data_IF_257363233171
#
_entry.id   IF_257363233171
#
_cell.length_a   1.000
_cell.length_b   1.000
_cell.length_c   1.000
_cell.angle_alpha   90.00
_cell.angle_beta   90.00
_cell.angle_gamma   90.00
#
_symmetry.space_group_name_H-M   'P 1'
#
loop_
_entity.id
_entity.type
_entity.pdbx_description
1 polymer ?
#
# COMPACT_ATOMS: atom_id res chain seq x y z
N UNK A 1 5.10 -11.77 -34.38
CA UNK A 1 4.60 -10.73 -35.18
C UNK A 1 4.08 -9.43 -33.62
N UNK A 2 5.09 -8.39 -33.06
CA UNK A 2 4.52 -7.96 -32.23
C UNK A 2 3.55 -7.32 -32.56
N UNK A 3 2.64 -6.97 -31.25
CA UNK A 3 0.85 -6.31 -31.44
C UNK A 3 1.23 -4.95 -31.61
N UNK A 4 0.66 -4.79 -32.46
CA UNK A 4 0.64 -3.01 -32.48
C UNK A 4 -0.37 -2.49 -31.21
N UNK A 5 0.10 -1.20 -30.67
CA UNK A 5 -0.85 -0.95 -29.64
C UNK A 5 -1.75 0.00 -30.49
N UNK A 6 -2.98 -0.38 -29.86
CA UNK A 6 -3.76 0.16 -30.21
C UNK A 6 -4.10 1.98 -31.23
N UNK A 7 -2.83 2.71 -29.96
CA UNK A 7 -2.89 4.24 -30.66
C UNK A 7 -1.74 4.43 -31.84
N UNK A 8 -0.54 3.11 -32.21
CA UNK A 8 -0.17 3.06 -33.64
C UNK A 8 -1.28 2.60 -34.29
N UNK A 9 -2.10 1.70 -34.02
CA UNK A 9 -3.42 1.78 -35.28
C UNK A 9 -3.73 2.48 -35.33
N UNK A 10 -4.72 4.07 -34.85
CA UNK A 10 -5.03 4.75 -34.60
C UNK A 10 -4.16 5.48 -36.40
N UNK A 11 -3.03 6.08 -35.71
CA UNK A 11 -2.41 6.67 -36.42
C UNK A 11 -1.62 6.51 -37.97
N UNK A 12 -1.65 4.73 -37.97
CA UNK A 12 -1.67 4.06 -39.45
C UNK A 12 -2.57 4.49 -40.01
N UNK A 13 -3.76 4.22 -39.45
CA UNK A 13 -4.89 5.04 -40.39
C UNK A 13 -4.93 6.01 -40.73
N UNK A 14 -4.47 6.75 -39.81
CA UNK A 14 -5.05 8.62 -40.10
C UNK A 14 -3.73 8.61 -41.15
N UNK A 15 -2.66 8.05 -41.41
CA UNK A 15 -1.86 8.12 -42.79
C UNK A 15 -2.44 7.93 -44.20
N UNK A 16 -4.03 7.05 -43.94
CA UNK A 16 -3.93 6.53 -45.49
C UNK A 16 -4.50 7.80 -46.10
N UNK A 17 -4.13 8.14 -47.49
CA UNK A 17 -4.91 8.80 -47.86
C UNK A 17 -5.78 8.05 -49.59
N UNK A 18 -6.57 7.89 -49.83
CA UNK A 18 -7.41 7.49 -51.08
C UNK A 18 -7.55 8.11 -51.93
N UNK A 19 -7.47 9.40 -51.67
CA UNK A 19 -7.28 10.40 -52.61
C UNK A 19 -5.99 10.70 -53.86
N UNK A 20 -4.85 10.07 -53.26
CA UNK A 20 -3.79 10.36 -53.72
C UNK A 20 -3.77 9.62 -54.65
N UNK A 21 -2.39 10.11 -55.85
CA UNK A 21 -2.36 9.24 -57.02
C UNK A 21 -2.34 7.99 -57.51
N UNK A 22 -1.96 7.19 -56.25
CA UNK A 22 -1.51 5.69 -56.43
C UNK A 22 -3.03 4.98 -57.09
N UNK A 23 -1.82 3.95 -57.69
CA UNK A 23 -3.53 2.98 -58.21
C UNK A 23 -4.04 2.18 -57.32
N UNK A 24 -5.47 2.17 -57.86
CA UNK A 24 -5.88 1.45 -56.64
C UNK A 24 -6.21 0.70 -56.49
N UNK A 25 -5.56 -0.90 -57.14
CA UNK A 25 -4.84 -1.94 -56.67
C UNK A 25 -3.77 -1.26 -55.52
N UNK A 26 -2.99 -0.67 -55.19
CA UNK A 26 -2.03 -0.24 -53.96
C UNK A 26 -2.94 -0.10 -52.57
N UNK A 27 -4.28 0.70 -53.64
CA UNK A 27 -4.41 1.37 -52.41
C UNK A 27 -5.72 0.18 -51.50
N UNK A 28 -5.92 -0.67 -52.53
CA UNK A 28 -6.90 -2.01 -51.76
C UNK A 28 -5.81 -2.77 -51.07
N UNK A 29 -4.64 -3.11 -51.49
CA UNK A 29 -3.73 -3.82 -50.69
C UNK A 29 -3.16 -2.85 -49.60
N UNK A 30 -3.11 -2.19 -49.34
CA UNK A 30 -2.87 -0.88 -48.59
C UNK A 30 -4.14 -1.29 -47.47
N UNK A 31 -5.29 -1.05 -47.37
CA UNK A 31 -6.09 -1.59 -46.57
C UNK A 31 -6.72 -2.83 -46.33
N UNK A 32 -6.05 -3.75 -47.18
CA UNK A 32 -5.97 -5.30 -46.95
C UNK A 32 -5.41 -5.64 -45.55
N UNK A 33 -3.85 -4.87 -45.66
CA UNK A 33 -3.25 -5.03 -44.79
C UNK A 33 -3.41 -4.33 -43.15
N UNK A 34 -4.47 -3.53 -43.27
CA UNK A 34 -4.74 -2.53 -42.37
C UNK A 34 -5.94 -3.43 -41.69
N UNK A 35 -6.46 -4.27 -42.36
CA UNK A 35 -7.63 -5.62 -41.58
C UNK A 35 -7.30 -6.77 -41.33
N UNK A 36 -5.84 -7.18 -42.02
CA UNK A 36 -5.49 -8.19 -41.31
C UNK A 36 -4.63 -7.86 -39.59
N UNK A 37 -3.44 -6.58 -39.75
CA UNK A 37 -3.14 -5.97 -38.45
C UNK A 37 -4.32 -5.55 -37.30
N UNK A 38 -5.41 -5.41 -37.96
CA UNK A 38 -6.31 -5.86 -37.02
C UNK A 38 -6.98 -6.54 -36.51
N UNK A 39 -6.88 -7.95 -36.77
CA UNK A 39 -7.24 -9.42 -37.11
C UNK A 39 -8.27 -9.50 -37.34
N UNK A 40 -8.74 -8.53 -38.26
CA UNK A 40 -9.94 -8.67 -39.06
C UNK A 40 -10.09 -9.51 -40.04
N UNK A 41 -11.40 -10.43 -40.38
CA UNK A 41 -11.64 -10.80 -42.22
C UNK A 41 -11.27 -9.52 -43.03
N UNK A 42 -10.69 -9.69 -43.87
CA UNK A 42 -10.69 -9.05 -45.36
C UNK A 42 -12.44 -8.98 -46.13
N UNK A 43 -13.01 -7.89 -46.04
CA UNK A 43 -14.26 -7.72 -46.97
C UNK A 43 -13.86 -8.81 -48.42
N UNK A 44 -14.92 -9.30 -48.58
CA UNK A 44 -14.29 -10.09 -50.16
C UNK A 44 -14.37 -9.55 -51.30
N UNK A 45 -14.94 -8.60 -51.69
CA UNK A 45 -14.52 -7.19 -52.96
C UNK A 45 -12.99 -7.00 -52.60
N UNK A 46 -12.84 -6.89 -51.33
CA UNK A 46 -11.79 -6.69 -51.66
C UNK A 46 -10.35 -7.60 -51.62
N UNK A 47 -10.72 -8.78 -51.55
CA UNK A 47 -9.79 -10.04 -51.40
C UNK A 47 -9.96 -10.54 -53.03
N UNK A 48 -10.73 -10.37 -53.44
CA UNK A 48 -11.09 -10.55 -55.18
C UNK A 48 -10.60 -8.87 -55.96
N UNK A 49 -9.82 -8.52 -55.30
CA UNK A 49 -9.49 -7.13 -56.05
C UNK A 49 -10.44 -6.44 -56.69
N UNK A 50 -12.03 -6.48 -56.54
CA UNK A 50 -13.13 -6.03 -57.37
C UNK A 50 -13.29 -4.53 -56.36
N UNK A 51 -12.88 -4.40 -55.29
CA UNK A 51 -13.58 -2.74 -54.52
C UNK A 51 -13.07 -1.32 -54.81
N UNK A 52 -14.03 -1.13 -55.35
CA UNK A 52 -14.10 0.82 -55.98
C UNK A 52 -13.33 1.41 -54.68
N UNK A 53 -12.76 2.59 -55.07
CA UNK A 53 -12.46 3.76 -54.16
C UNK A 53 -13.15 3.89 -53.47
N UNK A 54 -14.81 4.06 -53.85
CA UNK A 54 -15.97 4.42 -53.23
C UNK A 54 -15.75 3.34 -51.74
N UNK A 55 -16.19 1.81 -52.03
CA UNK A 55 -15.87 0.61 -50.86
C UNK A 55 -14.69 0.82 -50.35
N UNK A 56 -13.46 1.39 -50.97
CA UNK A 56 -12.16 1.25 -49.94
C UNK A 56 -12.67 2.46 -48.93
N UNK A 57 -13.16 3.39 -49.24
CA UNK A 57 -13.60 5.14 -48.40
C UNK A 57 -14.59 4.24 -47.40
N UNK A 58 -15.57 3.39 -47.54
CA UNK A 58 -16.35 2.71 -46.44
C UNK A 58 -15.47 2.12 -45.37
N UNK A 59 -14.77 1.00 -46.44
CA UNK A 59 -14.07 0.09 -45.55
C UNK A 59 -12.77 0.51 -44.97
N UNK A 60 -12.26 2.05 -45.54
CA UNK A 60 -11.61 2.86 -43.82
C UNK A 60 -12.03 3.20 -43.08
N UNK A 61 -13.39 3.69 -43.00
CA UNK A 61 -14.31 4.03 -42.37
C UNK A 61 -14.34 3.59 -41.10
N UNK A 62 -14.88 1.98 -41.33
CA UNK A 62 -15.15 0.93 -40.60
C UNK A 62 -14.07 0.55 -39.72
N UNK A 63 -12.68 0.95 -40.13
CA UNK A 63 -11.52 0.12 -39.46
C UNK A 63 -11.25 1.56 -38.27
N UNK A 64 -11.80 2.77 -38.84
CA UNK A 64 -11.35 4.13 -38.11
C UNK A 64 -12.14 3.71 -36.95
N UNK A 65 -13.57 3.37 -37.29
CA UNK A 65 -14.49 3.48 -35.95
C UNK A 65 -14.50 2.46 -35.19
N UNK A 66 -13.87 1.27 -35.71
CA UNK A 66 -13.49 -0.05 -34.99
C UNK A 66 -12.55 0.33 -33.98
N UNK A 67 -11.17 1.32 -34.30
CA UNK A 67 -10.41 1.62 -33.32
C UNK A 67 -10.14 2.56 -32.50
N UNK A 68 -11.27 3.66 -32.99
CA UNK A 68 -11.71 4.52 -32.24
C UNK A 68 -12.60 3.79 -30.99
N UNK A 69 -13.75 3.19 -31.50
CA UNK A 69 -14.50 2.41 -30.45
C UNK A 69 -13.94 1.88 -29.11
N UNK A 70 -12.57 1.09 -29.67
CA UNK A 70 -11.65 0.29 -28.79
C UNK A 70 -10.95 1.06 -28.13
N UNK A 71 -10.75 2.45 -28.06
CA UNK A 71 -9.65 3.63 -27.41
C UNK A 71 -10.64 3.86 -26.67
N UNK A 72 -12.38 4.40 -26.86
CA UNK A 72 -13.11 5.47 -25.87
C UNK A 72 -13.31 3.59 -25.04
N UNK A 73 -13.49 2.86 -25.48
CA UNK A 73 -13.79 1.60 -24.35
C UNK A 73 -12.84 0.83 -23.36
N UNK A 74 -11.78 1.54 -23.76
CA UNK A 74 -10.17 1.73 -23.09
C UNK A 74 -10.44 2.56 -22.01
N UNK A 75 -10.81 4.32 -22.61
CA UNK A 75 -10.09 5.22 -21.80
C UNK A 75 -11.86 5.18 -20.53
N UNK A 76 -12.88 4.50 -20.82
CA UNK A 76 -14.01 4.68 -19.94
C UNK A 76 -13.92 3.16 -19.25
N UNK A 77 -13.04 2.28 -19.20
CA UNK A 77 -12.45 1.47 -18.32
C UNK A 77 -11.66 1.91 -17.48
N UNK A 78 -10.29 2.48 -18.15
CA UNK A 78 -9.90 3.19 -17.04
C UNK A 78 -9.96 4.26 -15.95
N UNK A 79 -10.99 5.32 -16.05
CA UNK A 79 -11.43 5.83 -15.64
C UNK A 79 -12.18 5.45 -14.91
N UNK A 80 -13.32 4.18 -14.75
CA UNK A 80 -14.28 3.15 -13.73
C UNK A 80 -13.04 2.95 -12.76
N UNK A 81 -11.50 2.21 -12.88
CA UNK A 81 -10.88 1.53 -12.58
C UNK A 81 -10.40 2.90 -11.42
N UNK A 82 -9.87 3.82 -12.39
CA UNK A 82 -9.70 4.96 -11.50
C UNK A 82 -10.53 5.58 -10.06
N UNK A 83 -11.77 5.67 -10.69
CA UNK A 83 -13.10 5.82 -9.41
C UNK A 83 -13.48 4.46 -8.50
N UNK A 84 -13.12 3.41 -8.90
CA UNK A 84 -13.29 2.61 -8.21
C UNK A 84 -11.83 2.85 -7.29
N UNK A 85 -10.83 2.70 -7.24
CA UNK A 85 -9.63 3.27 -6.66
C UNK A 85 -9.69 3.91 -5.75
N UNK A 86 -10.23 5.34 -6.37
CA UNK A 86 -10.20 6.55 -5.11
C UNK A 86 -11.87 6.05 -3.81
N UNK A 87 -12.60 5.15 -4.29
CA UNK A 87 -13.57 5.05 -3.55
C UNK A 87 -13.09 4.05 -2.07
N UNK A 88 -11.98 3.39 -3.17
CA UNK A 88 -11.85 1.99 -2.06
C UNK A 88 -10.43 2.72 -1.04
N UNK A 89 -9.67 3.65 -1.51
CA UNK A 89 -8.85 4.42 -0.84
C UNK A 89 -9.67 5.11 0.39
N UNK A 90 -10.61 6.02 0.14
CA UNK A 90 -11.44 6.67 1.32
C UNK A 90 -11.86 5.58 1.75
N UNK A 91 -12.52 4.36 1.49
CA UNK A 91 -13.15 3.47 2.38
C UNK A 91 -11.92 3.05 3.52
N UNK A 92 -10.89 3.09 2.84
CA UNK A 92 -9.72 1.91 3.56
C UNK A 92 -9.33 3.54 5.32
N UNK A 93 -9.29 4.81 4.58
CA UNK A 93 -9.00 5.89 5.09
C UNK A 93 -9.80 6.05 6.18
N UNK A 94 -11.10 5.68 6.07
CA UNK A 94 -12.71 5.79 6.93
C UNK A 94 -12.01 4.68 8.00
N UNK A 95 -11.68 3.64 7.35
CA UNK A 95 -11.42 2.41 8.16
C UNK A 95 -10.03 3.02 9.66
N UNK A 96 -9.42 3.27 8.85
CA UNK A 96 -8.20 3.88 9.61
C UNK A 96 -8.33 4.87 11.16
N UNK A 97 -9.00 5.63 10.18
CA UNK A 97 -9.76 6.64 10.89
C UNK A 97 -10.72 6.23 12.24
N UNK A 98 -11.63 5.32 11.77
CA UNK A 98 -12.21 4.28 12.80
C UNK A 98 -11.59 3.75 14.05
N UNK A 99 -10.48 2.85 13.19
CA UNK A 99 -9.58 2.43 14.70
C UNK A 99 -8.82 3.07 15.21
N UNK A 100 -8.32 4.59 14.58
CA UNK A 100 -7.56 5.61 15.33
C UNK A 100 -8.44 5.81 16.49
N UNK A 101 -9.72 6.12 16.41
CA UNK A 101 -10.59 7.07 16.94
C UNK A 101 -10.81 5.67 18.43
N UNK A 102 -11.39 4.15 17.84
CA UNK A 102 -11.61 2.92 18.73
C UNK A 102 -10.35 3.09 19.35
N UNK A 103 -9.35 3.44 19.29
CA UNK A 103 -7.67 2.32 20.12
C UNK A 103 -7.15 4.11 21.19
N UNK A 104 -7.95 5.23 20.69
CA UNK A 104 -7.83 6.21 21.78
C UNK A 104 -8.57 6.81 22.24
N UNK A 105 -9.58 6.26 22.55
CA UNK A 105 -11.13 6.49 23.09
C UNK A 105 -10.57 6.47 24.73
N UNK A 106 -11.08 7.90 24.90
CA UNK A 106 -10.66 8.43 26.28
C UNK A 106 -9.88 9.91 26.40
N UNK A 107 -8.67 9.96 24.97
CA UNK A 107 -7.71 10.87 25.30
C UNK A 107 -8.50 12.26 24.85
N UNK A 108 -7.26 12.64 24.74
CA UNK A 108 -8.25 14.54 24.57
C UNK A 108 -8.18 14.34 22.73
N UNK A 109 -9.66 15.24 22.70
CA UNK A 109 -9.73 15.27 21.13
C UNK A 109 -8.96 15.87 20.40
N UNK A 110 -7.90 16.88 21.29
CA UNK A 110 -6.48 17.92 20.16
C UNK A 110 -5.34 16.73 19.98
N UNK A 111 -5.20 15.46 20.55
CA UNK A 111 -4.20 14.25 20.43
C UNK A 111 -4.47 13.73 18.95
N UNK A 112 -6.24 13.36 18.99
CA UNK A 112 -6.66 12.27 17.98
C UNK A 112 -6.75 13.51 16.99
N UNK A 113 -6.73 14.89 16.63
CA UNK A 113 -7.04 15.66 15.64
C UNK A 113 -5.39 15.65 15.38
N UNK A 114 -4.51 16.17 16.37
CA UNK A 114 -2.99 16.11 16.14
C UNK A 114 -2.69 14.81 14.77
N UNK A 115 -2.81 13.45 15.78
CA UNK A 115 -2.75 12.29 15.28
C UNK A 115 -3.33 12.10 13.40
N UNK A 116 -4.95 12.38 13.22
CA UNK A 116 -5.39 12.09 11.47
C UNK A 116 -4.58 13.69 11.32
N UNK A 117 -4.16 14.65 11.42
CA UNK A 117 -3.14 15.60 10.42
C UNK A 117 -1.83 14.94 10.51
N UNK A 118 -1.23 13.86 10.92
CA UNK A 118 -0.01 13.08 10.76
C UNK A 118 0.78 14.10 11.96
N UNK A 119 -0.07 14.56 12.95
CA UNK A 119 1.39 15.13 14.15
C UNK A 119 2.22 14.06 14.63
N UNK A 120 2.96 14.69 15.58
CA UNK A 120 3.84 13.75 16.45
C UNK A 120 3.23 14.08 17.69
N UNK A 121 2.69 13.10 18.74
CA UNK A 121 2.07 13.33 20.02
C UNK A 121 2.72 12.27 20.70
N UNK A 122 3.63 13.44 22.29
CA UNK A 122 3.96 12.66 23.00
C UNK A 122 2.74 11.82 24.39
N UNK A 123 2.36 11.14 24.65
CA UNK A 123 1.40 10.58 25.48
C UNK A 123 2.54 10.30 26.68
N UNK A 124 2.72 11.14 27.28
CA UNK A 124 3.62 11.12 28.28
C UNK A 124 4.61 9.58 28.41
N UNK A 125 5.31 9.66 29.89
CA UNK A 125 6.84 8.67 29.99
C UNK A 125 8.00 8.13 28.68
N UNK A 126 7.68 9.63 27.79
CA UNK A 126 8.75 9.25 26.60
C UNK A 126 8.17 8.15 25.54
N UNK A 127 6.85 7.94 25.65
CA UNK A 127 5.82 7.34 24.34
C UNK A 127 5.70 8.57 23.44
N UNK A 128 6.18 8.24 22.28
CA UNK A 128 6.02 9.53 20.98
C UNK A 128 5.07 8.70 19.80
N UNK A 129 3.78 8.58 19.52
CA UNK A 129 3.25 8.22 18.73
C UNK A 129 2.79 9.53 17.55
N UNK A 130 3.46 8.38 16.12
CA UNK A 130 3.24 9.19 14.76
C UNK A 130 2.69 8.37 13.91
N UNK A 131 1.77 9.11 13.20
CA UNK A 131 0.55 8.26 11.88
C UNK A 131 1.10 9.32 10.75
N UNK A 132 0.71 8.71 9.64
CA UNK A 132 0.66 8.93 8.30
C UNK A 132 -0.74 9.74 8.26
N UNK A 133 -0.79 11.10 8.05
CA UNK A 133 -2.01 11.65 8.02
C UNK A 133 -3.29 10.88 7.03
N UNK A 134 -4.12 10.85 7.69
CA UNK A 134 -5.75 10.56 7.15
C UNK A 134 -5.93 11.72 5.88
N UNK A 135 -5.85 10.80 4.82
CA UNK A 135 -6.52 11.83 3.16
C UNK A 135 -7.19 11.38 3.19
N UNK A 136 -8.14 12.38 2.16
CA UNK A 136 -9.12 12.07 1.06
C UNK A 136 -8.78 12.54 -0.48
N UNK A 137 -8.96 11.04 -1.02
CA UNK A 137 -8.63 10.70 -1.74
C UNK A 137 -9.48 11.63 -2.99
N UNK A 138 -9.02 12.50 -3.84
CA UNK A 138 -9.90 12.49 -5.33
C UNK A 138 -8.81 12.41 -6.50
N UNK A 139 -9.55 13.00 -7.92
CA UNK A 139 -8.71 12.51 -9.19
C UNK A 139 -7.31 13.52 -9.06
N UNK A 140 -7.72 14.48 -9.01
CA UNK A 140 -7.26 16.01 -8.59
C UNK A 140 -5.85 15.62 -7.31
N UNK A 141 -5.81 15.09 -6.93
CA UNK A 141 -4.62 14.74 -5.58
C UNK A 141 -3.76 13.62 -6.12
N UNK A 142 -4.23 12.89 -6.74
CA UNK A 142 -3.59 11.23 -7.64
C UNK A 142 -2.79 12.02 -9.01
N UNK A 143 -3.20 13.13 -9.75
CA UNK A 143 -2.83 13.33 -10.59
C UNK A 143 -1.43 14.11 -10.39
N UNK A 144 -1.93 15.10 -9.13
CA UNK A 144 -0.42 15.83 -8.66
C UNK A 144 0.67 14.73 -8.07
N UNK A 145 -0.38 13.42 -7.17
CA UNK A 145 1.15 12.27 -6.52
C UNK A 145 1.71 11.89 -8.03
N UNK A 146 0.70 11.36 -8.95
CA UNK A 146 1.44 11.23 -10.35
C UNK A 146 2.73 11.54 -10.78
N UNK A 147 2.51 12.88 -10.76
CA UNK A 147 3.12 14.12 -11.68
C UNK A 147 4.33 14.35 -10.65
N UNK A 148 4.00 14.36 -9.41
CA UNK A 148 5.47 14.30 -8.38
C UNK A 148 6.16 13.25 -8.86
N UNK A 149 5.79 12.28 -9.03
CA UNK A 149 6.60 10.35 -8.84
C UNK A 149 7.12 10.64 -10.33
N UNK A 150 6.80 11.57 -11.29
CA UNK A 150 7.05 10.78 -12.64
C UNK A 150 6.25 9.79 -13.11
N UNK A 151 5.19 9.12 -12.47
CA UNK A 151 4.18 7.96 -12.69
C UNK A 151 2.73 8.31 -13.93
N UNK A 152 2.88 7.10 -14.16
CA UNK A 152 1.15 7.33 -14.00
C UNK A 152 -0.27 7.35 -13.29
N UNK A 153 -0.90 8.09 -13.59
CA UNK A 153 -2.34 7.95 -12.32
C UNK A 153 -2.64 6.45 -11.88
N UNK A 154 -2.57 5.81 -13.12
CA UNK A 154 -3.23 4.18 -12.26
C UNK A 154 -1.71 3.46 -11.38
N UNK A 155 -0.27 3.76 -11.85
CA UNK A 155 0.63 3.55 -11.21
C UNK A 155 0.54 3.82 -9.77
N UNK A 156 0.49 5.58 -9.66
CA UNK A 156 0.26 5.82 -8.08
C UNK A 156 -0.99 5.77 -7.57
N UNK A 157 -2.46 5.26 -8.00
CA UNK A 157 -3.25 4.93 -7.24
C UNK A 157 -3.12 3.39 -6.98
N UNK A 158 -2.38 2.62 -7.77
CA UNK A 158 -1.71 0.96 -7.08
C UNK A 158 -0.73 1.41 -5.69
N UNK A 159 -0.12 2.01 -5.67
CA UNK A 159 0.79 2.26 -4.83
C UNK A 159 0.09 2.64 -3.26
N UNK A 160 -0.42 3.89 -3.46
CA UNK A 160 -1.62 4.75 -2.59
C UNK A 160 -2.54 3.34 -2.01
N UNK A 161 -3.31 2.68 -2.56
CA UNK A 161 -3.70 1.13 -1.91
C UNK A 161 -2.78 0.02 -1.50
N UNK A 162 -1.72 -0.07 -1.80
CA UNK A 162 -0.70 -0.43 -0.80
C UNK A 162 -0.26 0.09 0.03
N UNK A 163 0.25 1.37 -0.02
CA UNK A 163 0.35 1.34 1.12
C UNK A 163 -0.80 2.06 2.18
N UNK A 164 -2.04 2.15 1.75
CA UNK A 164 -3.02 2.47 3.10
C UNK A 164 -3.32 1.14 3.28
N UNK A 165 -3.69 0.03 2.44
CA UNK A 165 -3.69 -0.90 3.43
C UNK A 165 -2.71 -1.13 4.38
N UNK A 166 -1.32 -1.39 3.89
CA UNK A 166 0.02 -1.43 4.74
C UNK A 166 -0.55 -0.94 6.36
N UNK A 167 -0.78 0.31 5.55
CA UNK A 167 -0.88 1.20 7.29
C UNK A 167 -2.11 0.76 7.98
N UNK A 168 -3.41 0.31 7.57
CA UNK A 168 -4.37 -0.24 8.08
C UNK A 168 -4.14 -1.35 8.47
N UNK A 169 -3.36 -2.49 7.93
CA UNK A 169 -2.88 -3.81 8.64
C UNK A 169 -2.10 -3.24 9.85
N UNK A 170 -0.92 -2.68 9.77
CA UNK A 170 -0.28 -2.39 10.66
C UNK A 170 -1.02 -1.59 12.14
N UNK A 171 -1.52 -0.49 11.86
CA UNK A 171 -2.57 0.12 12.90
C UNK A 171 -3.75 -0.54 13.65
N UNK A 172 -3.86 -2.05 12.95
CA UNK A 172 -4.71 -3.00 13.49
C UNK A 172 -4.14 -3.99 14.27
N UNK A 173 -2.75 -4.10 13.62
CA UNK A 173 -1.91 -5.58 14.14
C UNK A 173 -1.37 -4.87 15.26
N UNK A 174 -0.53 -3.99 15.71
CA UNK A 174 0.17 -3.49 16.71
C UNK A 174 -0.67 -2.96 17.91
N UNK A 175 -2.03 -3.03 17.63
CA UNK A 175 -2.95 -2.52 18.72
C UNK A 175 -3.65 -3.48 19.30
N UNK A 176 -3.70 -4.70 18.45
CA UNK A 176 -4.40 -5.79 18.56
C UNK A 176 -3.87 -6.85 20.38
N UNK A 177 -4.23 -6.76 20.77
CA UNK A 177 -4.04 -7.29 22.11
C UNK A 177 -3.51 -8.63 21.73
N UNK A 178 -4.07 -9.27 21.01
CA UNK A 178 -3.14 -10.53 20.91
C UNK A 178 -2.18 -10.83 20.17
N UNK A 179 -1.96 -10.09 19.27
CA UNK A 179 -0.71 -9.81 18.85
C UNK A 179 0.43 -9.05 19.75
N UNK A 180 0.25 -8.16 20.70
CA UNK A 180 1.08 -7.81 21.74
C UNK A 180 1.03 -8.40 22.51
N UNK A 181 0.25 -9.33 23.44
CA UNK A 181 0.53 -10.29 23.88
C UNK A 181 1.08 -11.58 23.65
N UNK A 182 1.66 -11.70 22.30
CA UNK A 182 2.55 -12.97 21.31
C UNK A 182 4.06 -12.45 21.40
N UNK A 183 3.96 -10.83 21.24
CA UNK A 183 4.80 -10.39 21.09
C UNK A 183 6.00 -10.36 22.59
N UNK A 184 5.13 -9.85 23.39
CA UNK A 184 5.47 -10.09 25.18
C UNK A 184 6.38 -11.58 24.98
N UNK A 185 5.41 -12.85 24.93
CA UNK A 185 5.88 -13.82 25.11
C UNK A 185 6.56 -14.49 24.33
N UNK A 186 7.43 -13.89 22.75
CA UNK A 186 8.23 -14.15 22.28
C UNK A 186 9.66 -13.19 22.98
N UNK A 187 9.33 -12.15 23.60
CA UNK A 187 10.75 -11.02 23.97
C UNK A 187 10.59 -12.03 25.59
N UNK A 188 10.16 -12.36 26.37
CA UNK A 188 9.80 -13.49 27.38
C UNK A 188 10.59 -14.40 26.81
N UNK A 189 10.78 -15.41 25.84
CA UNK A 189 10.95 -16.65 25.68
C UNK A 189 12.47 -16.21 25.10
N UNK A 190 13.04 -15.17 24.19
CA UNK A 190 14.03 -14.98 23.97
C UNK A 190 15.21 -14.40 25.03
N UNK A 191 14.68 -13.83 26.32
CA UNK A 191 15.57 -14.38 26.75
C UNK A 191 15.67 -15.55 28.08
N UNK A 192 15.41 -16.32 27.89
CA UNK A 192 15.18 -18.08 28.48
C UNK A 192 14.00 -18.03 29.34
N UNK A 193 13.10 -17.05 29.53
CA UNK A 193 11.79 -17.82 30.84
C UNK A 193 10.38 -18.24 29.47
N UNK A 194 10.17 -19.17 30.33
CA UNK A 194 8.71 -19.25 29.92
C UNK A 194 7.56 -19.09 30.42
N UNK A 195 6.67 -18.38 29.96
CA UNK A 195 5.37 -18.20 30.85
C UNK A 195 4.62 -18.74 30.76
N UNK A 196 4.14 -19.31 31.89
CA UNK A 196 2.76 -20.01 32.35
C UNK A 196 1.83 -19.19 31.74
N UNK A 197 0.77 -20.29 31.61
CA UNK A 197 -0.70 -20.49 30.50
C UNK A 197 -1.24 -19.34 31.69
N UNK A 198 -1.06 -19.41 33.40
CA UNK A 198 -1.60 -18.20 34.34
C UNK A 198 -1.01 -17.00 33.94
N UNK A 199 0.18 -16.74 33.35
CA UNK A 199 1.02 -15.69 33.05
C UNK A 199 0.54 -15.07 32.00
N UNK A 200 0.47 -15.57 30.50
CA UNK A 200 -0.04 -15.30 29.47
C UNK A 200 -1.85 -14.96 29.76
N UNK A 201 -2.48 -15.29 30.54
CA UNK A 201 -3.84 -15.04 30.60
C UNK A 201 -3.91 -13.60 31.29
N UNK A 202 -3.31 -13.87 32.46
CA UNK A 202 -2.92 -12.25 32.84
C UNK A 202 -2.69 -11.30 32.43
N UNK A 203 -1.67 -11.75 31.22
CA UNK A 203 -1.19 -10.14 30.15
C UNK A 203 -2.30 -10.08 29.36
N UNK A 204 -3.11 -11.21 28.61
CA UNK A 204 -4.34 -10.99 28.08
C UNK A 204 -5.04 -10.06 28.88
N UNK A 205 -5.72 -10.79 29.72
CA UNK A 205 -6.42 -9.55 30.54
C UNK A 205 -5.91 -8.00 31.03
N UNK A 206 -4.73 -7.80 31.04
CA UNK A 206 -4.47 -6.49 31.41
C UNK A 206 -4.57 -5.52 29.65
N UNK A 207 -4.22 -6.37 28.62
CA UNK A 207 -3.96 -5.66 28.02
C UNK A 207 -5.65 -5.27 26.98
N UNK A 208 -6.57 -6.16 27.42
CA UNK A 208 -7.51 -5.90 26.92
C UNK A 208 -8.39 -4.93 27.71
N UNK A 209 -8.17 -4.45 29.49
CA UNK A 209 -8.86 -3.14 30.21
C UNK A 209 -8.33 -2.04 29.85
N UNK A 210 -7.10 -1.98 28.68
CA UNK A 210 -6.11 -0.72 28.64
C UNK A 210 -6.36 -0.18 27.27
N UNK A 211 -6.30 1.41 27.19
CA UNK A 211 -6.53 1.57 25.98
C UNK A 211 -4.98 1.43 25.53
N UNK A 212 -4.36 2.51 24.29
CA UNK A 212 -3.25 2.32 23.48
C UNK A 212 -2.22 2.47 24.46
N UNK A 213 -2.29 3.54 25.75
CA UNK A 213 -1.48 4.22 26.30
C UNK A 213 -1.03 3.21 27.57
N UNK A 214 -2.49 2.78 28.01
CA UNK A 214 -2.52 2.06 29.10
C UNK A 214 -1.61 0.01 28.75
N UNK A 215 -1.46 -0.44 26.86
CA UNK A 215 -1.38 -1.26 26.36
C UNK A 215 0.39 -0.95 26.36
N UNK A 216 0.82 0.43 26.15
CA UNK A 216 2.60 0.42 26.02
C UNK A 216 3.08 0.52 27.46
N UNK A 217 2.39 1.07 28.09
CA UNK A 217 2.58 1.53 30.09
C UNK A 217 2.81 -0.69 30.69
N UNK A 218 1.51 -1.13 30.28
CA UNK A 218 1.87 -2.42 30.75
C UNK A 218 2.92 -3.42 29.93
N UNK A 219 3.03 -3.32 28.95
CA UNK A 219 4.51 -3.84 27.89
C UNK A 219 5.49 -3.11 29.06
N UNK A 220 5.94 -2.17 28.91
CA UNK A 220 7.03 -1.18 29.46
C UNK A 220 7.14 -2.04 30.64
N UNK A 221 6.13 -1.79 31.37
CA UNK A 221 5.90 -2.71 32.77
C UNK A 221 6.24 -4.25 33.38
N UNK A 222 6.05 -4.81 32.01
CA UNK A 222 6.15 -6.02 32.16
C UNK A 222 7.73 -6.74 31.60
N UNK A 223 8.02 -5.58 30.59
CA UNK A 223 9.10 -5.55 30.24
C UNK A 223 10.89 -5.41 31.31
N UNK A 224 10.30 -4.99 32.15
CA UNK A 224 11.17 -3.90 32.76
C UNK A 224 11.12 -4.80 34.17
N UNK A 225 10.49 -5.55 34.67
CA UNK A 225 9.77 -6.48 35.09
C UNK A 225 10.55 -7.84 35.23
N UNK A 226 10.87 -8.39 33.82
CA UNK A 226 11.76 -9.49 33.23
C UNK A 226 13.10 -9.12 33.19
N UNK A 227 13.29 -7.91 32.47
CA UNK A 227 14.63 -7.23 32.76
C UNK A 227 15.42 -7.17 33.93
N UNK A 228 14.38 -6.81 35.10
CA UNK A 228 14.85 -6.65 36.40
C UNK A 228 15.42 -8.26 37.13
N UNK A 229 14.56 -9.19 36.66
CA UNK A 229 14.34 -10.83 37.45
C UNK A 229 15.77 -11.20 37.06
N UNK A 230 15.67 -10.74 35.16
CA UNK A 230 16.85 -11.34 34.74
C UNK A 230 18.06 -10.26 35.44
N UNK A 231 18.23 -9.73 35.22
CA UNK A 231 19.34 -9.04 36.01
C UNK A 231 19.73 -9.48 37.34
N UNK A 232 18.61 -9.38 38.36
CA UNK A 232 18.93 -10.19 39.75
C UNK A 232 19.51 -11.40 39.14
N UNK A 233 19.45 -12.46 38.79
CA UNK A 233 19.57 -13.97 38.68
C UNK A 233 20.93 -13.88 38.04
N UNK A 234 21.43 -13.25 36.91
CA UNK A 234 22.63 -13.32 36.15
C UNK A 234 23.81 -12.37 37.24
N UNK A 235 23.09 -11.02 37.95
CA UNK A 235 24.14 -10.90 39.25
C UNK A 235 24.25 -11.64 40.32
N UNK A 236 23.53 -12.38 40.68
CA UNK A 236 23.74 -13.79 41.53
C UNK A 236 24.51 -14.81 40.72
N UNK A 237 24.75 -14.81 39.67
CA UNK A 237 25.72 -15.93 38.88
C UNK A 237 26.82 -15.72 38.39
N UNK A 238 27.07 -13.58 38.25
CA UNK A 238 28.35 -12.86 38.07
C UNK A 238 29.24 -12.61 39.54
N UNK A 239 28.66 -12.25 40.31
CA UNK A 239 28.65 -12.55 42.13
C UNK A 239 29.98 -13.71 42.37
N UNK A 240 29.31 -14.81 42.00
CA UNK A 240 30.55 -16.25 42.03
C UNK A 240 31.47 -16.07 41.29
N UNK A 241 31.87 -15.26 39.81
CA UNK A 241 32.67 -15.15 38.76
C UNK A 241 33.27 -14.52 38.75
N UNK A 242 33.53 -13.43 39.63
CA UNK A 242 33.92 -11.93 40.03
C UNK A 242 34.25 -11.36 38.35
N UNK A 243 33.80 -11.15 37.54
CA UNK A 243 33.62 -10.63 36.29
C UNK A 243 32.72 -9.38 35.80
N UNK A 244 32.96 -8.12 36.71
CA UNK A 244 31.90 -7.12 36.67
C UNK A 244 32.20 -5.98 35.09
N UNK A 245 32.91 -6.14 34.33
CA UNK A 245 33.49 -5.83 33.16
C UNK A 245 32.19 -6.66 32.15
N UNK A 246 32.41 -7.35 31.89
CA UNK A 246 30.95 -7.87 31.19
C UNK A 246 29.75 -7.84 31.43
N UNK A 247 29.55 -7.49 32.50
CA UNK A 247 28.22 -7.58 33.22
C UNK A 247 28.13 -5.75 32.92
N UNK A 248 28.68 -5.06 32.86
CA UNK A 248 28.38 -3.65 32.55
C UNK A 248 28.27 -3.58 30.78
N UNK A 249 28.64 -4.65 30.01
CA UNK A 249 28.63 -4.82 28.59
C UNK A 249 26.93 -5.67 27.83
N UNK A 250 26.70 -6.72 29.17
CA UNK A 250 25.52 -7.06 28.57
C UNK A 250 24.77 -6.50 29.66
N UNK A 251 24.54 -5.66 29.91
CA UNK A 251 23.68 -4.42 30.34
C UNK A 251 23.49 -3.27 29.62
N UNK A 252 24.39 -2.71 29.07
CA UNK A 252 23.88 -1.80 27.84
C UNK A 252 23.53 -2.54 26.83
N UNK A 253 23.98 -3.90 26.49
CA UNK A 253 23.05 -4.18 25.25
C UNK A 253 22.07 -4.75 25.76
N UNK A 254 21.51 -5.10 26.72
CA UNK A 254 20.14 -5.05 27.10
C UNK A 254 19.18 -3.75 27.08
N UNK A 255 19.85 -2.70 27.98
CA UNK A 255 19.66 -1.29 27.82
C UNK A 255 19.18 -1.34 26.38
N UNK A 256 20.17 -1.56 25.73
CA UNK A 256 19.86 -0.59 23.82
C UNK A 256 18.85 -1.69 23.89
N UNK A 257 18.88 -2.83 23.55
CA UNK A 257 17.91 -3.76 23.09
C UNK A 257 16.09 -3.27 23.16
N UNK A 258 15.96 -3.31 24.46
CA UNK A 258 14.61 -2.70 25.32
C UNK A 258 14.50 -1.01 24.38
N UNK A 259 15.60 -0.23 24.77
CA UNK A 259 15.20 1.05 24.33
C UNK A 259 14.80 0.99 22.97
N UNK A 260 15.50 0.29 21.46
CA UNK A 260 15.26 0.19 20.63
C UNK A 260 13.77 -1.20 20.14
N UNK A 261 13.45 -1.49 21.27
CA UNK A 261 12.18 -2.60 21.03
C UNK A 261 10.51 -1.66 21.61
N UNK A 262 11.10 -0.66 22.82
CA UNK A 262 10.10 0.00 23.41
C UNK A 262 10.01 1.67 21.90
N UNK A 263 11.07 1.55 21.32
CA UNK A 263 10.84 2.92 20.38
C UNK A 263 10.40 2.13 19.54
N UNK A 264 10.19 1.11 18.86
CA UNK A 264 9.32 0.32 17.83
C UNK A 264 7.91 0.52 17.93
N UNK A 265 7.14 -0.15 19.34
CA UNK A 265 6.23 -0.05 19.79
C UNK A 265 5.64 1.96 19.99
N UNK A 266 6.72 2.14 20.06
CA UNK A 266 6.39 4.18 20.70
C UNK A 266 5.83 4.71 18.92
N UNK A 267 6.73 4.46 17.80
CA UNK A 267 6.96 4.73 16.43
C UNK A 267 6.07 3.40 15.66
N UNK A 268 5.16 3.51 15.61
CA UNK A 268 4.74 2.60 14.32
C UNK A 268 3.84 2.84 13.44
N UNK A 269 5.26 3.67 12.73
CA UNK A 269 4.42 4.22 11.06
C UNK A 269 5.83 5.11 10.97
N UNK A 270 6.71 4.83 11.39
CA UNK A 270 7.86 5.14 10.34
C UNK A 270 8.06 4.64 9.38
N UNK A 271 7.43 4.48 7.99
CA UNK A 271 7.46 4.14 7.04
C UNK A 271 8.10 4.82 5.51
#
# INVERSE_FOLDING_TARGET
MKKRSIYQLKNDLSRINLDSKQSVKKKQETIAKQYEKQGKAIPKKLQEGRATVSDLKKYLNTLVNNVTDRIVRREKANEGYITRGIEQLNRIEAQRLKVLETKLQGYDKNVINALKNGGVVSLGRGIVVSLPKIEHYNLETLKDMAKQDGVSIQKALKFELQSARANLRTLKNEYDTKNIALEIQRLVESEGFVLTDKQKNSILKALDKTDMLGRHLVTSTIYSKIQNSFYASYMNELKDNNNRELMDDILTDINRASHNRLTQYARPLNL
#
